data_IF_202263767563
#
_entry.id   IF_202263767563
#
_cell.length_a   1.000
_cell.length_b   1.000
_cell.length_c   1.000
_cell.angle_alpha   90.00
_cell.angle_beta   90.00
_cell.angle_gamma   90.00
#
_symmetry.space_group_name_H-M   'P 1'
#
loop_
_entity.id
_entity.type
_entity.pdbx_description
1 polymer ?
#
# COMPACT_ATOMS: atom_id res chain seq x y z
N UNK A 1 14.60 93.35 -43.30
CA UNK A 1 13.40 93.18 -42.99
C UNK A 1 12.91 91.41 -43.13
N UNK A 2 13.22 90.83 -42.13
CA UNK A 2 12.99 89.48 -41.41
C UNK A 2 11.82 88.90 -41.60
N UNK A 3 11.72 87.94 -42.64
CA UNK A 3 10.55 86.62 -42.81
C UNK A 3 11.21 85.53 -43.65
N UNK A 4 11.14 84.17 -42.77
CA UNK A 4 10.42 83.83 -41.60
C UNK A 4 11.03 82.18 -42.11
N UNK A 5 11.76 81.72 -41.35
CA UNK A 5 12.50 80.19 -41.65
C UNK A 5 12.61 79.43 -40.29
N UNK A 6 11.24 79.88 -39.58
CA UNK A 6 10.63 78.96 -38.21
C UNK A 6 9.45 77.57 -38.33
N UNK A 7 9.45 77.62 -39.67
CA UNK A 7 8.45 76.13 -39.76
C UNK A 7 8.78 75.16 -40.17
N UNK A 8 9.96 74.99 -40.53
CA UNK A 8 10.55 73.50 -41.23
C UNK A 8 10.83 72.83 -39.76
N UNK A 9 11.56 73.62 -39.29
CA UNK A 9 12.83 72.81 -38.34
C UNK A 9 11.35 72.39 -37.29
N UNK A 10 10.21 72.55 -36.86
CA UNK A 10 8.95 72.12 -36.00
C UNK A 10 8.34 71.19 -36.64
N UNK A 11 8.02 71.16 -37.92
CA UNK A 11 7.48 69.93 -38.68
C UNK A 11 8.63 68.80 -38.96
N UNK A 12 9.76 68.79 -38.90
CA UNK A 12 10.60 67.67 -38.65
C UNK A 12 10.87 67.02 -37.34
N UNK A 13 11.15 67.97 -36.27
CA UNK A 13 11.03 67.92 -34.93
C UNK A 13 10.00 66.28 -34.21
N UNK A 14 8.57 66.93 -35.06
CA UNK A 14 7.25 66.19 -34.73
C UNK A 14 6.88 64.93 -35.37
N UNK A 15 7.36 65.09 -37.02
CA UNK A 15 7.13 63.30 -37.86
C UNK A 15 8.77 62.92 -37.06
N UNK A 16 9.48 63.26 -36.43
CA UNK A 16 10.61 62.73 -35.90
C UNK A 16 10.30 61.69 -34.04
N UNK A 17 9.74 62.55 -33.56
CA UNK A 17 9.24 62.35 -32.36
C UNK A 17 8.15 61.27 -32.23
N UNK A 18 7.25 61.74 -33.30
CA UNK A 18 6.07 60.36 -33.20
C UNK A 18 6.58 59.19 -34.10
N UNK A 19 7.77 59.12 -34.55
CA UNK A 19 9.00 57.71 -34.96
C UNK A 19 9.19 56.83 -34.34
N UNK A 20 10.01 57.68 -33.18
CA UNK A 20 10.56 56.74 -31.82
C UNK A 20 9.40 56.81 -31.10
N UNK A 21 8.31 57.66 -30.67
CA UNK A 21 6.78 56.87 -29.83
C UNK A 21 6.48 55.69 -30.18
N UNK A 22 6.13 55.67 -31.90
CA UNK A 22 5.64 54.15 -32.37
C UNK A 22 7.00 53.29 -32.04
N UNK A 23 7.94 53.47 -32.21
CA UNK A 23 8.92 52.25 -32.24
C UNK A 23 9.17 52.21 -30.99
N UNK A 24 9.27 52.97 -29.98
CA UNK A 24 8.98 52.72 -28.40
C UNK A 24 8.04 51.98 -27.93
N UNK A 25 6.54 51.84 -28.67
CA UNK A 25 5.07 51.25 -28.45
C UNK A 25 5.61 49.71 -29.12
N UNK A 26 6.01 49.72 -30.05
CA UNK A 26 6.47 48.54 -30.78
C UNK A 26 7.46 47.55 -30.02
N UNK A 27 8.48 47.99 -29.35
CA UNK A 27 9.45 47.44 -28.74
C UNK A 27 8.65 47.13 -27.14
N UNK A 28 8.03 48.03 -26.68
CA UNK A 28 7.00 47.59 -25.28
C UNK A 28 6.14 46.25 -25.68
N UNK A 29 5.42 46.73 -26.96
CA UNK A 29 4.51 45.34 -26.97
C UNK A 29 5.01 44.21 -27.16
N UNK A 30 6.23 43.96 -27.66
CA UNK A 30 7.03 42.61 -27.79
C UNK A 30 7.49 42.38 -26.63
N UNK A 31 8.21 43.03 -25.68
CA UNK A 31 8.56 42.89 -24.17
C UNK A 31 7.30 42.10 -23.56
N UNK A 32 5.84 42.80 -23.66
CA UNK A 32 4.37 42.39 -23.34
C UNK A 32 4.58 41.19 -24.01
N UNK A 33 4.55 40.71 -25.52
CA UNK A 33 4.16 39.53 -26.02
C UNK A 33 5.65 38.69 -25.32
N UNK A 34 6.15 38.73 -25.26
CA UNK A 34 7.46 37.40 -24.80
C UNK A 34 7.28 37.15 -22.90
N UNK A 35 7.01 38.47 -22.45
CA UNK A 35 6.24 37.91 -20.87
C UNK A 35 5.00 36.90 -20.88
N UNK A 36 4.49 37.42 -21.59
CA UNK A 36 3.00 36.68 -21.61
C UNK A 36 3.23 35.13 -22.24
N UNK A 37 4.17 35.03 -22.67
CA UNK A 37 4.96 33.65 -23.76
C UNK A 37 5.26 33.12 -22.21
N UNK A 38 6.21 33.53 -22.13
CA UNK A 38 7.18 33.31 -20.60
C UNK A 38 6.06 32.81 -19.54
N UNK A 39 5.05 33.68 -19.47
CA UNK A 39 3.69 32.97 -18.26
C UNK A 39 3.29 31.80 -18.49
N UNK A 40 2.74 31.95 -19.73
CA UNK A 40 2.37 30.50 -20.70
C UNK A 40 2.64 29.21 -20.37
N UNK A 41 3.97 29.38 -20.51
CA UNK A 41 5.05 28.20 -20.38
C UNK A 41 4.96 27.72 -19.06
N UNK A 42 5.50 28.89 -18.16
CA UNK A 42 5.43 28.44 -16.83
C UNK A 42 4.14 28.08 -15.82
N UNK A 43 3.18 28.10 -16.20
CA UNK A 43 1.52 28.09 -16.17
C UNK A 43 1.20 26.32 -16.59
N UNK A 44 1.69 26.22 -17.92
CA UNK A 44 2.01 24.71 -18.35
C UNK A 44 2.92 23.74 -17.61
N UNK A 45 3.90 23.95 -16.96
CA UNK A 45 5.07 23.40 -16.02
C UNK A 45 4.37 23.43 -14.96
N UNK A 46 3.65 24.43 -14.34
CA UNK A 46 2.78 24.06 -12.87
C UNK A 46 2.06 23.40 -13.02
N UNK A 47 0.96 23.02 -14.40
CA UNK A 47 0.23 21.65 -14.29
C UNK A 47 0.65 20.63 -14.35
N UNK A 48 1.88 20.63 -14.99
CA UNK A 48 3.05 19.14 -14.73
C UNK A 48 3.00 18.90 -13.31
N UNK A 49 3.68 19.73 -12.82
CA UNK A 49 4.41 19.58 -11.70
C UNK A 49 3.06 19.32 -10.77
N UNK A 50 1.58 19.69 -10.64
CA UNK A 50 0.96 19.97 -10.36
C UNK A 50 0.11 18.16 -10.21
N UNK A 51 -0.05 17.80 -11.43
CA UNK A 51 -0.40 16.21 -11.74
C UNK A 51 0.78 15.11 -11.19
N UNK A 52 1.97 15.56 -11.38
CA UNK A 52 2.59 14.66 -11.06
C UNK A 52 3.05 14.31 -9.64
N UNK A 53 2.79 16.00 -8.69
CA UNK A 53 2.35 15.56 -7.14
C UNK A 53 1.32 15.15 -6.66
N UNK A 54 0.37 14.88 -7.74
CA UNK A 54 -1.19 14.04 -7.34
C UNK A 54 -0.84 12.86 -7.59
N UNK A 55 -0.18 12.76 -8.59
CA UNK A 55 0.49 11.01 -8.73
C UNK A 55 1.48 10.26 -7.32
N UNK A 56 2.14 11.46 -6.83
CA UNK A 56 3.13 10.91 -6.06
C UNK A 56 2.90 10.74 -4.51
N UNK A 57 1.53 11.76 -4.26
CA UNK A 57 0.85 11.32 -3.38
C UNK A 57 -0.52 10.32 -3.03
N UNK A 58 -0.85 9.89 -4.43
CA UNK A 58 -1.53 8.87 -4.49
C UNK A 58 -0.70 7.63 -4.34
N UNK A 59 0.66 7.37 -5.00
CA UNK A 59 1.06 6.35 -4.52
C UNK A 59 1.67 6.12 -3.29
N UNK A 60 2.20 7.46 -2.49
CA UNK A 60 2.19 7.60 -1.14
C UNK A 60 0.77 6.92 0.07
N UNK A 61 -0.42 7.55 -0.50
CA UNK A 61 -1.10 6.96 0.42
C UNK A 61 -1.43 5.06 -0.17
N UNK A 62 -1.14 4.71 -0.98
CA UNK A 62 -1.40 3.21 -1.58
C UNK A 62 -0.06 2.51 -0.64
N UNK A 63 0.98 3.09 -0.20
CA UNK A 63 1.96 2.47 0.02
C UNK A 63 1.68 2.66 1.89
N UNK A 64 1.24 3.46 2.21
CA UNK A 64 0.70 3.91 3.99
C UNK A 64 -0.01 2.63 4.02
N UNK A 65 -1.27 2.35 3.17
CA UNK A 65 -2.31 1.75 3.53
C UNK A 65 -1.51 0.09 3.94
N UNK A 66 -0.83 0.04 2.32
CA UNK A 66 0.47 -1.59 2.54
C UNK A 66 0.85 -1.98 3.48
N UNK A 67 1.86 -0.77 4.50
CA UNK A 67 2.77 -0.94 4.92
C UNK A 67 1.30 -0.93 6.78
N UNK A 68 0.56 -0.27 6.67
CA UNK A 68 -0.34 -0.96 8.22
C UNK A 68 -0.60 -2.07 7.88
N UNK A 69 -0.95 -2.64 6.32
CA UNK A 69 -1.54 -4.05 6.43
C UNK A 69 -0.31 -5.16 6.91
N UNK A 70 1.06 -4.67 6.18
CA UNK A 70 2.22 -5.63 6.69
C UNK A 70 2.65 -5.89 8.36
N UNK A 71 2.24 -4.47 9.14
CA UNK A 71 2.37 -4.46 10.53
C UNK A 71 1.12 -4.97 11.00
N UNK A 72 0.30 -4.83 10.76
CA UNK A 72 -0.93 -5.60 10.97
C UNK A 72 -0.69 -7.17 11.28
N UNK A 73 -0.44 -8.01 9.70
CA UNK A 73 -0.09 -9.00 9.78
C UNK A 73 1.19 -9.93 10.60
N UNK A 74 2.04 -8.51 10.47
CA UNK A 74 3.71 -8.67 11.42
C UNK A 74 2.81 -9.21 13.23
N UNK A 75 1.95 -8.30 13.51
CA UNK A 75 1.33 -8.00 14.73
C UNK A 75 1.17 -9.46 15.29
N UNK A 76 -0.15 -10.16 14.42
CA UNK A 76 -0.72 -11.12 14.18
C UNK A 76 0.24 -12.39 14.44
N UNK A 77 1.29 -12.05 13.47
CA UNK A 77 2.39 -13.41 13.65
C UNK A 77 3.26 -13.44 14.84
N UNK A 78 3.58 -12.56 15.26
CA UNK A 78 4.55 -12.11 16.63
C UNK A 78 3.11 -13.03 17.75
N UNK A 79 2.32 -12.19 17.96
CA UNK A 79 1.28 -12.98 19.04
C UNK A 79 1.03 -14.86 18.50
N UNK A 80 1.11 -15.32 17.43
CA UNK A 80 0.60 -16.73 17.72
C UNK A 80 2.26 -17.65 17.51
N UNK A 81 3.35 -16.70 16.96
CA UNK A 81 4.62 -16.99 17.49
C UNK A 81 5.44 -17.13 18.81
N UNK A 82 4.27 -15.72 19.67
CA UNK A 82 4.39 -16.03 21.58
C UNK A 82 3.35 -17.22 22.05
N UNK A 83 2.36 -17.57 21.19
CA UNK A 83 1.48 -18.75 21.59
C UNK A 83 2.48 -19.93 21.09
N UNK A 84 2.51 -20.19 19.88
CA UNK A 84 3.34 -21.34 19.94
C UNK A 84 4.50 -21.62 21.17
N UNK A 85 5.41 -20.36 21.67
CA UNK A 85 6.06 -20.32 22.39
C UNK A 85 6.05 -21.12 23.51
N UNK A 86 4.90 -20.40 24.11
CA UNK A 86 4.04 -20.66 25.37
C UNK A 86 3.61 -21.95 25.60
N UNK A 87 2.52 -22.65 24.57
CA UNK A 87 2.41 -23.65 24.63
C UNK A 87 3.06 -24.31 23.14
N UNK A 88 4.04 -24.95 23.16
CA UNK A 88 4.57 -25.83 21.73
C UNK A 88 3.82 -26.79 21.47
N UNK A 89 3.16 -27.15 20.31
CA UNK A 89 2.76 -28.48 20.20
C UNK A 89 3.50 -29.99 20.67
N UNK A 90 2.51 -30.55 20.77
CA UNK A 90 3.31 -31.83 21.55
C UNK A 90 4.08 -32.92 20.80
N UNK A 91 5.35 -32.76 20.87
CA UNK A 91 6.11 -33.78 20.38
C UNK A 91 6.04 -34.77 20.14
N UNK A 92 6.59 -36.21 18.67
CA UNK A 92 6.39 -37.26 18.45
C UNK A 92 6.46 -37.97 19.31
N UNK A 93 7.91 -37.66 20.47
CA UNK A 93 7.91 -38.34 21.81
C UNK A 93 6.96 -38.38 22.88
N UNK A 94 6.21 -37.33 22.69
CA UNK A 94 5.32 -36.75 23.72
C UNK A 94 3.46 -37.61 23.49
N UNK A 95 3.50 -37.42 22.33
CA UNK A 95 2.39 -38.54 21.52
C UNK A 95 2.76 -40.08 22.08
N UNK A 96 3.38 -40.30 21.43
CA UNK A 96 3.83 -41.83 21.79
C UNK A 96 4.11 -41.79 23.71
N UNK A 97 4.23 -41.28 24.52
CA UNK A 97 4.47 -42.06 25.90
C UNK A 97 2.73 -41.53 26.26
N UNK A 98 2.08 -40.56 25.64
CA UNK A 98 0.90 -40.73 25.71
C UNK A 98 -0.34 -41.74 24.98
N UNK A 99 0.47 -42.55 24.03
CA UNK A 99 -0.27 -43.56 23.28
C UNK A 99 0.28 -44.92 24.19
N UNK A 100 1.67 -44.75 25.07
CA UNK A 100 1.60 -45.81 25.83
C UNK A 100 1.22 -45.61 26.63
N UNK A 101 0.84 -44.44 27.49
CA UNK A 101 -0.16 -44.74 28.94
C UNK A 101 -1.31 -44.96 28.56
N UNK A 102 -1.62 -44.56 27.38
CA UNK A 102 -3.31 -44.99 27.37
C UNK A 102 -3.42 -46.45 27.33
N UNK A 103 -2.89 -47.25 26.57
CA UNK A 103 -2.48 -48.66 26.02
C UNK A 103 -2.61 -49.41 27.62
N UNK A 104 -1.73 -48.97 28.38
CA UNK A 104 -1.47 -49.34 29.66
C UNK A 104 -2.59 -49.18 30.70
N UNK A 105 -3.31 -47.97 30.44
CA UNK A 105 -4.23 -48.00 30.86
C UNK A 105 -5.47 -48.99 30.47
N UNK A 106 -5.38 -49.58 29.53
CA UNK A 106 -7.12 -49.86 28.54
C UNK A 106 -6.10 -51.62 28.92
N UNK A 107 -5.29 -52.05 29.01
CA UNK A 107 -5.07 -52.99 29.75
C UNK A 107 -5.17 -53.35 30.69
N UNK A 108 -5.01 -52.47 31.54
CA UNK A 108 -5.39 -52.73 33.08
C UNK A 108 -6.78 -52.60 33.32
N UNK A 109 -7.26 -51.95 32.36
CA UNK A 109 -8.91 -51.99 32.57
C UNK A 109 -9.46 -53.43 32.45
N UNK A 110 -8.95 -53.73 31.26
CA UNK A 110 -9.09 -55.05 30.99
C UNK A 110 -8.38 -56.54 31.70
N UNK A 111 -7.58 -56.32 32.55
CA UNK A 111 -6.80 -57.15 33.30
C UNK A 111 -7.90 -58.80 34.01
N UNK A 112 -9.07 -58.30 33.93
CA UNK A 112 -10.16 -58.70 34.62
C UNK A 112 -11.10 -59.58 33.89
N UNK A 113 -11.21 -58.75 32.56
CA UNK A 113 -12.42 -59.37 31.79
C UNK A 113 -11.85 -60.36 31.03
N UNK A 114 -12.57 -61.32 30.79
CA UNK A 114 -12.49 -63.02 30.05
C UNK A 114 -13.35 -62.99 29.00
N UNK A 115 -12.43 -62.82 27.51
CA UNK A 115 -13.30 -62.86 26.38
C UNK A 115 -13.19 -64.24 26.03
N UNK A 116 -14.44 -64.77 25.95
CA UNK A 116 -14.72 -66.18 25.33
C UNK A 116 -15.39 -65.89 24.00
N UNK A 117 -14.70 -66.57 23.22
CA UNK A 117 -14.85 -66.03 21.48
C UNK A 117 -14.98 -67.35 21.16
N UNK A 118 -15.95 -67.69 19.59
CA UNK A 118 -15.79 -69.13 19.51
C UNK A 118 -17.52 -70.03 20.32
N UNK A 119 -18.27 -69.31 20.85
CA UNK A 119 -19.21 -70.00 21.34
C UNK A 119 -20.13 -69.91 20.23
N UNK A 120 -21.08 -70.62 19.87
CA UNK A 120 -22.33 -70.27 19.31
C UNK A 120 -23.52 -69.49 20.31
N UNK A 121 -24.08 -68.53 19.29
CA UNK A 121 -24.92 -67.59 19.70
C UNK A 121 -26.74 -68.63 20.80
N UNK A 122 -26.90 -68.17 21.53
CA UNK A 122 -28.21 -68.59 21.88
C UNK A 122 -28.08 -70.24 23.05
N UNK A 123 -26.92 -70.28 23.64
CA UNK A 123 -26.40 -71.55 24.55
C UNK A 123 -26.61 -71.47 25.67
N UNK A 124 -27.19 -70.16 26.07
CA UNK A 124 -27.10 -69.44 27.77
C UNK A 124 -27.57 -70.41 28.60
N UNK A 125 -28.44 -71.06 28.50
CA UNK A 125 -28.97 -71.84 29.53
C UNK A 125 -28.39 -73.00 29.74
N UNK A 126 -27.55 -73.08 29.50
CA UNK A 126 -26.33 -74.68 29.45
C UNK A 126 -25.15 -74.42 30.71
N UNK A 127 -25.24 -75.12 31.73
CA UNK A 127 -23.95 -75.25 32.45
C UNK A 127 -22.95 -74.79 32.11
N UNK A 128 -21.80 -73.51 32.62
CA UNK A 128 -20.97 -73.25 31.87
C UNK A 128 -19.96 -74.12 31.83
N UNK A 129 -19.52 -74.93 32.99
CA UNK A 129 -18.56 -75.82 33.42
C UNK A 129 -18.40 -77.38 32.45
N UNK A 130 -19.73 -77.53 31.76
CA UNK A 130 -19.81 -78.75 30.81
C UNK A 130 -19.55 -78.35 29.66
N UNK A 131 -19.06 -77.17 28.81
CA UNK A 131 -18.23 -77.47 27.81
C UNK A 131 -16.37 -77.41 27.73
#
# INVERSE_FOLDING_TARGET
MLADDSGESEMTDIEQTLCEDEAGRDITNRMLFDMLRKISSEIEDLKTIKQTTASVEAKLSSLLTRVTEVEERVSELKDTLMQHKDNPPPTKADMEDILERLAMAEDRSRRNNLRFVGFAEGVESRDIIVF
#
